data_IF_550879752481
#
_entry.id   IF_550879752481
#
_cell.length_a   1.000
_cell.length_b   1.000
_cell.length_c   1.000
_cell.angle_alpha   90.00
_cell.angle_beta   90.00
_cell.angle_gamma   90.00
#
_symmetry.space_group_name_H-M   'P 1'
#
loop_
_entity.id
_entity.type
_entity.pdbx_description
1 polymer ?
#
# COMPACT_ATOMS: atom_id res chain seq x y z
N UNK A 1 -2.51 -13.66 -3.61
CA UNK A 1 -3.52 -12.21 -3.07
C UNK A 1 -3.52 -10.99 -4.45
N UNK A 2 -4.65 -10.54 -4.78
CA UNK A 2 -5.12 -9.20 -5.11
C UNK A 2 -4.25 -8.17 -4.72
N UNK A 3 -3.65 -7.39 -5.23
CA UNK A 3 -2.93 -6.26 -4.45
C UNK A 3 -3.36 -4.75 -5.48
N UNK A 4 -3.11 -3.66 -5.26
CA UNK A 4 -2.77 -2.44 -5.63
C UNK A 4 -1.15 -2.07 -5.18
N UNK A 5 -0.13 -1.75 -5.91
CA UNK A 5 1.01 -1.28 -5.12
C UNK A 5 1.65 -0.40 -6.59
N UNK A 6 2.38 0.51 -6.17
CA UNK A 6 3.39 1.44 -7.10
C UNK A 6 4.56 1.26 -6.84
N UNK A 7 4.72 0.86 -8.19
CA UNK A 7 6.03 0.47 -8.50
C UNK A 7 7.37 1.53 -8.26
N UNK A 8 8.47 0.99 -7.66
CA UNK A 8 9.57 2.30 -7.27
C UNK A 8 10.78 1.90 -8.67
N UNK A 9 10.22 2.13 -9.85
CA UNK A 9 10.95 2.27 -10.71
C UNK A 9 11.48 3.76 -10.97
N UNK A 10 12.16 4.47 -10.46
CA UNK A 10 12.68 6.57 -10.60
C UNK A 10 12.80 6.67 -12.09
N UNK A 11 13.33 5.90 -12.90
CA UNK A 11 13.24 6.07 -14.74
C UNK A 11 12.26 5.98 -15.25
N UNK A 12 11.00 5.40 -14.81
CA UNK A 12 9.73 4.82 -15.31
C UNK A 12 9.02 5.88 -14.86
N UNK A 13 9.11 6.07 -13.52
CA UNK A 13 8.25 7.45 -12.76
C UNK A 13 8.63 8.81 -13.42
N UNK A 14 9.69 8.96 -13.54
CA UNK A 14 10.26 10.38 -14.43
C UNK A 14 9.55 10.46 -15.52
N UNK A 15 9.97 9.16 -16.37
CA UNK A 15 9.51 9.47 -17.63
C UNK A 15 7.67 9.74 -17.69
N UNK A 16 6.69 8.91 -17.09
CA UNK A 16 5.72 9.25 -16.71
C UNK A 16 4.72 10.20 -16.52
N UNK A 17 5.71 11.02 -15.49
CA UNK A 17 5.38 12.31 -14.59
C UNK A 17 5.66 13.49 -15.99
N UNK A 18 6.74 13.26 -17.08
CA UNK A 18 7.17 13.91 -18.19
C UNK A 18 6.24 13.94 -19.19
N UNK A 19 5.33 12.85 -19.79
CA UNK A 19 4.83 12.28 -21.09
C UNK A 19 3.59 13.33 -20.54
N UNK A 20 2.76 12.90 -18.92
CA UNK A 20 1.72 12.99 -18.62
C UNK A 20 0.97 14.53 -18.45
N UNK A 21 2.14 15.55 -18.54
CA UNK A 21 2.38 16.95 -18.53
C UNK A 21 1.20 16.93 -20.11
N UNK A 22 1.69 16.64 -21.39
CA UNK A 22 1.48 16.61 -22.51
C UNK A 22 0.11 15.85 -22.73
N UNK A 23 0.00 14.56 -22.01
CA UNK A 23 -1.17 13.52 -22.19
C UNK A 23 -1.62 12.39 -20.87
N UNK A 24 -2.29 13.87 -20.28
CA UNK A 24 -2.88 13.66 -18.82
C UNK A 24 -3.33 12.13 -19.16
N UNK A 25 -4.55 11.50 -19.88
CA UNK A 25 -4.59 9.92 -19.75
C UNK A 25 -4.05 8.89 -19.59
N UNK A 26 -2.88 9.28 -20.07
CA UNK A 26 -1.20 8.35 -19.54
C UNK A 26 -1.46 7.96 -18.49
N UNK A 27 -1.63 8.54 -17.71
CA UNK A 27 -1.81 8.41 -16.06
C UNK A 27 -2.74 7.46 -15.47
N UNK A 28 -3.63 6.88 -16.35
CA UNK A 28 -4.49 5.29 -16.52
C UNK A 28 -4.22 4.43 -17.20
N UNK A 29 -3.15 4.60 -17.81
CA UNK A 29 -2.43 3.68 -18.71
C UNK A 29 -1.74 2.58 -17.72
N UNK A 30 -1.10 1.60 -18.23
CA UNK A 30 -0.32 0.55 -17.91
C UNK A 30 0.84 0.76 -17.98
N UNK A 31 1.15 2.41 -18.51
CA UNK A 31 2.62 3.03 -18.15
C UNK A 31 2.83 3.00 -16.35
N UNK A 32 1.50 4.26 -15.98
CA UNK A 32 1.27 4.54 -14.58
C UNK A 32 2.55 3.51 -13.47
N UNK A 33 3.44 3.69 -12.65
CA UNK A 33 3.98 3.34 -11.54
C UNK A 33 2.84 2.28 -10.92
N UNK A 34 1.53 2.93 -10.40
CA UNK A 34 0.62 1.94 -9.91
C UNK A 34 0.05 0.75 -11.20
N UNK A 35 0.34 -0.32 -9.66
CA UNK A 35 0.04 -1.85 -10.86
C UNK A 35 -1.03 -2.34 -9.93
N UNK A 36 -1.60 -3.04 -10.57
CA UNK A 36 -2.89 -4.26 -10.25
C UNK A 36 -2.59 -5.93 -10.45
N UNK A 37 -1.46 -6.39 -9.73
CA UNK A 37 -1.34 -7.73 -9.39
C UNK A 37 -2.20 -8.80 -9.00
N UNK A 38 -3.15 -9.46 -9.19
CA UNK A 38 -3.99 -10.38 -8.67
C UNK A 38 -3.72 -11.78 -8.38
N UNK A 39 -1.95 -12.00 -8.64
CA UNK A 39 -1.45 -13.16 -8.67
C UNK A 39 -0.18 -13.15 -7.26
N UNK A 40 -0.31 -12.07 -6.20
CA UNK A 40 1.10 -11.69 -5.79
C UNK A 40 0.95 -13.41 -4.72
N UNK A 41 2.00 -13.60 -4.41
CA UNK A 41 2.14 -15.07 -2.87
C UNK A 41 1.94 -14.53 -1.75
N UNK A 42 1.22 -14.99 -1.17
CA UNK A 42 0.92 -14.59 0.18
C UNK A 42 2.16 -15.24 1.14
N UNK A 43 3.07 -14.36 1.90
CA UNK A 43 4.00 -14.73 2.53
C UNK A 43 3.85 -15.19 3.69
N UNK A 44 4.33 -15.76 4.14
CA UNK A 44 4.30 -16.47 5.71
C UNK A 44 4.35 -15.15 6.54
N UNK A 45 4.08 -15.26 8.10
CA UNK A 45 4.24 -14.08 8.84
C UNK A 45 5.50 -13.74 8.80
N UNK A 46 6.02 -12.69 8.96
CA UNK A 46 7.40 -12.32 9.15
C UNK A 46 7.99 -12.19 10.89
N UNK A 47 7.21 -12.28 11.60
CA UNK A 47 7.53 -12.19 12.81
C UNK A 47 6.27 -13.06 13.78
N UNK A 48 6.71 -13.47 14.91
CA UNK A 48 5.95 -14.59 15.93
C UNK A 48 5.20 -13.37 16.59
N UNK A 49 4.91 -12.21 16.45
CA UNK A 49 4.12 -11.29 17.11
C UNK A 49 2.96 -10.41 16.40
N UNK A 50 3.26 -11.07 14.69
CA UNK A 50 2.38 -10.04 13.69
C UNK A 50 0.80 -11.29 13.44
N UNK A 51 0.24 -10.58 13.45
CA UNK A 51 -1.11 -11.21 12.81
C UNK A 51 -1.31 -10.68 11.11
N UNK A 52 -1.85 -12.10 10.40
CA UNK A 52 -2.09 -11.52 9.08
C UNK A 52 -3.80 -11.19 9.44
N UNK A 53 -4.27 -10.22 8.37
CA UNK A 53 -5.78 -9.94 7.95
C UNK A 53 -6.06 -9.49 6.59
N UNK A 54 -7.11 -10.61 6.85
CA UNK A 54 -7.48 -10.44 5.16
C UNK A 54 -8.42 -9.11 4.90
N UNK A 55 -8.01 -8.20 4.17
CA UNK A 55 -8.60 -7.46 3.98
C UNK A 55 -10.58 -7.25 3.38
N UNK A 56 -11.28 -6.71 3.89
CA UNK A 56 -13.13 -7.08 3.67
C UNK A 56 -13.39 -5.89 2.86
N UNK A 57 -12.87 -4.42 3.13
CA UNK A 57 -13.12 -3.31 3.01
C UNK A 57 -12.03 -2.50 3.35
N UNK A 58 -11.41 -1.34 2.19
CA UNK A 58 -10.85 -0.52 2.01
C UNK A 58 -11.51 0.88 1.57
N UNK A 59 -11.28 1.89 2.73
CA UNK A 59 -11.16 3.41 1.77
C UNK A 59 -10.28 3.55 1.03
N UNK A 60 -10.56 5.19 0.22
CA UNK A 60 -10.04 5.34 -0.84
C UNK A 60 -9.11 6.94 -0.76
N UNK A 61 -8.10 7.24 -0.04
CA UNK A 61 -7.86 8.38 0.17
C UNK A 61 -7.47 9.36 -0.65
N UNK A 62 -7.86 10.83 -0.52
CA UNK A 62 -6.35 11.91 -1.38
C UNK A 62 -5.19 10.91 -1.80
N UNK A 63 -4.43 10.62 -0.98
CA UNK A 63 -2.92 10.43 -0.76
C UNK A 63 -2.90 8.95 -1.68
N UNK A 64 -4.07 8.52 -1.83
CA UNK A 64 -4.13 6.67 -2.85
C UNK A 64 -4.03 7.46 -4.45
N UNK A 65 -4.75 8.44 -4.84
CA UNK A 65 -4.87 9.28 -5.59
C UNK A 65 -3.68 9.92 -6.40
N UNK A 66 -2.75 10.28 -5.24
CA UNK A 66 -1.61 11.27 -5.32
C UNK A 66 -0.51 10.27 -6.25
N UNK A 67 -0.40 8.97 -6.12
CA UNK A 67 0.39 7.82 -6.65
C UNK A 67 -0.27 7.80 -7.70
N UNK A 68 -1.51 7.53 -8.14
CA UNK A 68 -2.34 7.81 -9.30
C UNK A 68 -1.70 8.75 -10.53
N UNK A 69 -1.81 9.94 -10.00
CA UNK A 69 -1.43 11.53 -10.94
C UNK A 69 -0.08 11.48 -11.13
N UNK A 70 0.96 10.80 -10.07
CA UNK A 70 2.50 11.19 -10.39
C UNK A 70 2.69 12.34 -10.37
N UNK A 71 1.68 12.76 -9.24
CA UNK A 71 2.21 13.88 -8.51
C UNK A 71 2.27 13.63 -6.58
N UNK A 72 2.94 12.81 -6.32
CA UNK A 72 3.22 12.39 -4.93
C UNK A 72 4.01 14.05 -4.91
N UNK A 73 3.53 15.13 -4.25
CA UNK A 73 4.70 16.15 -4.14
C UNK A 73 5.54 15.60 -3.13
N UNK A 74 7.15 16.68 -2.72
CA UNK A 74 7.69 16.52 -2.37
C UNK A 74 7.55 16.21 -0.75
N UNK A 75 6.29 16.39 -0.79
CA UNK A 75 5.61 16.03 1.12
C UNK A 75 4.93 14.82 1.29
N UNK A 76 4.82 14.07 0.04
CA UNK A 76 4.45 12.67 0.20
C UNK A 76 6.32 11.97 -0.48
N UNK A 77 6.62 12.03 1.32
CA UNK A 77 7.82 11.59 1.74
C UNK A 77 7.40 10.07 0.94
N UNK A 78 7.79 9.20 0.14
CA UNK A 78 8.38 8.46 -0.34
C UNK A 78 9.28 7.59 0.86
N UNK A 79 9.24 7.67 2.29
CA UNK A 79 9.53 7.12 3.57
C UNK A 79 10.53 6.33 3.00
N UNK A 80 11.97 6.21 2.41
CA UNK A 80 12.26 5.07 1.51
C UNK A 80 12.62 4.27 3.00
N UNK A 81 12.02 2.88 2.51
CA UNK A 81 12.28 1.91 3.52
C UNK A 81 13.24 1.23 2.47
N UNK A 82 14.21 1.08 2.81
CA UNK A 82 15.15 0.50 2.34
C UNK A 82 14.94 -0.89 1.80
N UNK A 83 15.06 -0.91 0.61
CA UNK A 83 15.04 -2.55 0.22
C UNK A 83 13.79 -3.05 0.10
N UNK A 84 12.33 -1.82 0.18
CA UNK A 84 11.30 -2.14 -1.19
C UNK A 84 11.03 -1.51 -2.42
N UNK A 85 10.78 -2.64 -2.66
CA UNK A 85 10.56 -1.59 -4.51
C UNK A 85 9.15 -1.20 -4.80
N UNK A 86 8.32 -1.74 -3.50
CA UNK A 86 7.22 -1.51 -3.59
C UNK A 86 6.27 -1.04 -2.73
N UNK A 87 5.25 0.29 -2.94
CA UNK A 87 4.73 0.37 -1.53
C UNK A 87 3.07 -0.03 -2.00
N UNK A 88 2.73 -0.32 -1.00
CA UNK A 88 1.25 -1.26 -1.37
C UNK A 88 0.02 0.06 -0.49
N UNK A 89 -1.25 0.59 -1.64
CA UNK A 89 -1.94 1.20 -1.50
C UNK A 89 -3.18 1.07 -0.66
N UNK A 90 -4.26 1.65 -0.25
CA UNK A 90 -4.49 1.14 0.78
C UNK A 90 -4.33 1.02 2.57
N UNK A 91 -4.65 2.53 3.09
CA UNK A 91 -4.12 2.66 4.61
C UNK A 91 -5.77 3.08 5.22
N UNK A 92 -7.16 2.34 4.29
CA UNK A 92 -8.30 2.78 5.41
C UNK A 92 -8.60 1.32 5.24
N UNK A 93 -7.89 0.03 5.99
CA UNK A 93 -8.47 -0.66 5.78
C UNK A 93 -9.50 -1.55 7.32
N UNK A 94 -10.20 -2.22 7.17
CA UNK A 94 -11.09 -2.85 7.82
C UNK A 94 -11.46 -4.74 7.31
N UNK A 95 -10.43 -5.56 8.27
CA UNK A 95 -10.17 -6.84 7.93
C UNK A 95 -10.62 -7.78 8.92
N UNK A 96 -10.48 -8.92 8.27
CA UNK A 96 -10.41 -10.41 9.43
C UNK A 96 -9.35 -10.97 9.49
N UNK A 97 -8.91 -11.64 10.60
CA UNK A 97 -7.92 -11.98 11.54
C UNK A 97 -8.05 -13.22 10.73
N UNK A 98 -7.25 -13.77 10.05
CA UNK A 98 -6.84 -14.79 9.54
C UNK A 98 -5.64 -15.81 9.91
N UNK A 99 -4.70 -15.36 10.53
CA UNK A 99 -3.52 -16.05 11.10
C UNK A 99 -3.06 -15.23 12.30
N UNK A 100 -2.71 -15.83 13.08
CA UNK A 100 -2.10 -15.20 14.39
C UNK A 100 -0.81 -16.02 14.61
N UNK A 101 0.46 -15.07 14.92
CA UNK A 101 1.99 -15.62 15.20
C UNK A 101 2.28 -16.11 17.16
N UNK A 102 2.81 -16.96 17.16
CA UNK A 102 2.73 -17.55 18.38
C UNK A 102 2.73 -16.89 19.84
N UNK A 103 2.87 -15.28 19.38
CA UNK A 103 3.58 -14.61 20.40
C UNK A 103 2.22 -13.49 20.69
N UNK A 104 1.21 -13.54 19.51
CA UNK A 104 0.30 -12.70 19.75
C UNK A 104 -0.60 -12.80 21.23
N UNK A 105 -1.40 -12.22 22.04
CA UNK A 105 -2.09 -12.48 23.21
C UNK A 105 -3.23 -11.84 22.76
N UNK A 106 -3.25 -10.64 22.43
CA UNK A 106 -4.10 -9.45 22.02
C UNK A 106 -5.55 -9.69 20.88
N UNK A 107 -5.18 -10.63 19.88
CA UNK A 107 -6.01 -10.97 18.68
C UNK A 107 -6.37 -12.55 18.82
N UNK A 108 -7.47 -12.86 18.32
CA UNK A 108 -7.64 -14.07 17.71
C UNK A 108 -7.89 -14.33 16.16
N UNK A 109 -7.63 -15.54 15.76
CA UNK A 109 -8.62 -15.93 14.70
C UNK A 109 -10.09 -15.58 14.23
N UNK A 110 -10.76 -14.65 13.85
CA UNK A 110 -12.30 -14.21 13.47
C UNK A 110 -12.32 -12.87 14.13
N UNK A 111 -11.28 -12.34 14.44
CA UNK A 111 -11.56 -11.16 15.02
C UNK A 111 -11.31 -9.84 13.81
N UNK A 112 -12.41 -8.99 13.97
CA UNK A 112 -12.69 -7.63 13.37
C UNK A 112 -11.71 -6.29 13.83
N UNK A 113 -10.75 -6.14 12.49
CA UNK A 113 -9.79 -5.61 12.97
C UNK A 113 -9.95 -4.24 11.91
N UNK A 114 -9.58 -3.03 12.25
CA UNK A 114 -9.06 -1.89 11.35
C UNK A 114 -7.48 -1.66 11.44
N UNK A 115 -7.15 -0.82 10.50
CA UNK A 115 -5.94 -0.38 10.55
C UNK A 115 -5.91 0.84 11.29
N UNK A 116 -5.17 0.87 12.38
CA UNK A 116 -5.34 2.45 12.97
C UNK A 116 -4.05 3.51 12.80
N UNK A 117 -2.77 3.00 12.63
CA UNK A 117 -1.66 3.76 12.08
C UNK A 117 -1.15 3.20 10.54
N UNK A 118 -0.92 3.99 10.06
CA UNK A 118 -0.34 4.14 8.77
C UNK A 118 0.98 4.50 8.23
N UNK A 119 1.59 5.13 9.42
CA UNK A 119 2.63 6.01 9.66
C UNK A 119 3.39 6.00 10.62
N UNK A 120 4.43 6.80 10.71
CA UNK A 120 5.31 6.32 12.23
C UNK A 120 4.99 8.05 12.69
N UNK A 121 3.58 8.13 13.51
CA UNK A 121 3.21 9.25 13.76
C UNK A 121 1.95 9.23 13.64
N UNK A 122 0.98 8.39 13.21
CA UNK A 122 -0.41 8.56 13.07
C UNK A 122 -0.86 7.77 14.31
N UNK A 123 -1.14 8.96 15.20
CA UNK A 123 -1.57 8.03 16.88
C UNK A 123 -1.21 8.71 17.86
N UNK A 124 -0.36 9.81 17.37
CA UNK A 124 0.13 10.74 18.70
C UNK A 124 -0.47 11.93 18.82
N UNK A 125 -2.20 11.91 18.59
CA UNK A 125 -3.20 13.09 19.38
C UNK A 125 -4.20 12.59 20.14
#
# INVERSE_FOLDING_TARGET
MKTIYYEKNIPKILLTKFAARYIKPLLFTGINAVKYDKNLPDPPLPSPKWVKVRNIMAGVCGTDLSFFKSTPGTSIALEPMPGSDRIYLGHETIGIVEEIGSQVTKFKKGDRVTLVEYMSGCGNK
#
